data_IF_160256623195
#
_entry.id   IF_160256623195
#
_cell.length_a   1.000
_cell.length_b   1.000
_cell.length_c   1.000
_cell.angle_alpha   90.00
_cell.angle_beta   90.00
_cell.angle_gamma   90.00
#
_symmetry.space_group_name_H-M   'P 1'
#
loop_
_entity.id
_entity.type
_entity.pdbx_description
1 polymer ?
#
# COMPACT_ATOMS: atom_id res chain seq x y z
N UNK A 1 5.34 -0.78 -8.05
CA UNK A 1 6.08 -0.27 -8.31
C UNK A 1 7.13 -1.29 -9.82
N UNK A 2 7.06 -0.60 -10.59
CA UNK A 2 8.34 -1.46 -11.35
C UNK A 2 9.24 -0.69 -12.20
N UNK A 3 10.28 -1.29 -12.65
CA UNK A 3 11.53 -0.87 -12.93
C UNK A 3 11.27 0.04 -14.34
N UNK A 4 12.55 0.85 -14.95
CA UNK A 4 12.14 1.40 -16.09
C UNK A 4 11.93 0.37 -17.50
N UNK A 5 10.95 0.74 -18.69
CA UNK A 5 11.22 0.03 -19.90
C UNK A 5 10.32 -1.34 -19.49
N UNK A 6 9.50 -1.36 -17.87
CA UNK A 6 8.82 -2.78 -17.85
C UNK A 6 7.42 -2.77 -18.75
N UNK A 7 7.44 -4.10 -19.27
CA UNK A 7 6.07 -3.96 -19.90
C UNK A 7 4.76 -4.16 -19.00
N UNK A 8 5.25 -4.23 -17.85
CA UNK A 8 3.99 -4.36 -16.83
C UNK A 8 2.93 -2.83 -16.82
N UNK A 9 1.90 -2.99 -16.75
CA UNK A 9 1.13 -2.02 -16.93
C UNK A 9 0.69 -2.30 -15.79
N UNK A 10 -0.24 -2.81 -15.08
CA UNK A 10 -1.57 -2.88 -14.41
C UNK A 10 -1.22 -4.17 -13.58
N UNK A 11 -1.94 -4.59 -12.13
CA UNK A 11 -1.96 -5.51 -11.43
C UNK A 11 -1.57 -6.79 -11.90
N UNK A 12 -2.37 -6.56 -12.90
CA UNK A 12 -3.35 -8.23 -13.99
C UNK A 12 -1.89 -8.73 -14.82
N UNK A 13 -0.94 -7.94 -15.46
CA UNK A 13 0.31 -8.04 -15.80
C UNK A 13 1.04 -8.71 -15.08
N UNK A 14 1.29 -8.45 -13.87
CA UNK A 14 1.98 -8.83 -12.64
C UNK A 14 1.89 -10.41 -12.50
N UNK A 15 0.58 -10.73 -12.68
CA UNK A 15 0.57 -12.34 -12.06
C UNK A 15 0.78 -13.16 -13.51
N UNK A 16 2.21 -13.29 -14.06
CA UNK A 16 2.54 -14.34 -15.31
C UNK A 16 3.51 -14.84 -15.13
N UNK A 17 3.30 -16.13 -15.84
CA UNK A 17 4.95 -16.91 -15.40
C UNK A 17 6.17 -16.18 -15.38
N UNK A 18 7.06 -16.67 -14.67
CA UNK A 18 8.30 -15.66 -14.97
C UNK A 18 8.36 -14.28 -14.30
N UNK A 19 7.58 -14.11 -14.10
CA UNK A 19 7.56 -12.59 -13.28
C UNK A 19 7.78 -13.05 -11.78
N UNK A 20 8.68 -11.97 -10.80
CA UNK A 20 9.16 -12.08 -9.80
C UNK A 20 8.59 -11.12 -9.08
N UNK A 21 7.79 -10.77 -7.74
CA UNK A 21 7.70 -10.04 -7.38
C UNK A 21 8.12 -9.98 -5.52
N UNK A 22 8.90 -8.82 -5.40
CA UNK A 22 9.70 -8.52 -4.31
C UNK A 22 8.61 -7.82 -3.78
N UNK A 23 8.71 -8.57 -1.85
CA UNK A 23 7.99 -8.68 -1.13
C UNK A 23 8.06 -8.47 0.26
N UNK A 24 8.15 -7.58 1.48
CA UNK A 24 8.46 -7.53 2.84
C UNK A 24 7.71 -9.19 3.31
N UNK A 25 8.47 -9.79 4.12
CA UNK A 25 8.03 -11.10 4.53
C UNK A 25 6.78 -10.28 5.60
N UNK A 26 6.02 -11.42 5.63
CA UNK A 26 4.75 -11.37 6.74
C UNK A 26 4.02 -9.53 7.34
N UNK A 27 4.61 -8.54 5.57
CA UNK A 27 3.79 -7.71 5.47
C UNK A 27 2.08 -8.01 4.88
N UNK A 28 1.52 -7.25 4.69
CA UNK A 28 0.21 -7.10 4.36
C UNK A 28 0.32 -7.75 3.03
N UNK A 29 1.02 -7.20 2.47
CA UNK A 29 0.95 -7.50 0.93
C UNK A 29 1.57 -8.74 0.53
N UNK A 30 2.32 -9.39 1.21
CA UNK A 30 2.79 -10.88 1.47
C UNK A 30 1.59 -11.30 1.22
N UNK A 31 0.88 -11.37 2.83
CA UNK A 31 -0.54 -12.07 3.10
C UNK A 31 -1.84 -12.38 1.78
N UNK A 32 -1.72 -11.16 1.05
CA UNK A 32 -2.60 -10.81 0.44
C UNK A 32 -2.24 -11.16 -1.30
N UNK A 33 -0.98 -11.02 -1.82
CA UNK A 33 -0.27 -11.55 -2.72
C UNK A 33 -0.09 -13.14 -2.89
N UNK A 34 -0.06 -13.81 -1.81
CA UNK A 34 0.44 -15.21 -1.64
C UNK A 34 -1.46 -15.97 -2.03
N UNK A 35 -2.45 -15.11 -1.51
CA UNK A 35 -3.52 -16.12 -2.17
C UNK A 35 -4.27 -15.20 -3.16
N UNK A 36 -3.71 -14.46 -4.00
CA UNK A 36 -3.92 -13.82 -5.18
C UNK A 36 -3.55 -14.34 -6.39
N UNK A 37 -2.13 -14.58 -6.23
CA UNK A 37 -1.45 -14.84 -7.23
C UNK A 37 -1.42 -15.99 -7.47
N UNK A 38 -1.51 -16.54 -9.22
CA UNK A 38 -1.77 -17.79 -9.37
C UNK A 38 -0.64 -18.38 -10.11
N UNK A 39 0.44 -17.62 -10.96
CA UNK A 39 1.32 -17.39 -11.65
C UNK A 39 2.76 -16.83 -11.10
N UNK A 40 2.78 -15.79 -10.78
CA UNK A 40 3.93 -14.71 -10.68
C UNK A 40 4.38 -15.62 -9.36
N UNK A 41 5.86 -15.34 -8.71
CA UNK A 41 6.56 -15.96 -7.54
C UNK A 41 6.83 -14.80 -6.71
N UNK A 42 6.71 -14.95 -5.37
CA UNK A 42 7.32 -13.83 -4.64
C UNK A 42 8.49 -13.94 -3.94
N UNK A 43 9.47 -12.83 -4.06
CA UNK A 43 10.71 -12.69 -3.61
C UNK A 43 10.80 -12.30 -2.51
N UNK A 44 10.35 -12.91 -0.89
CA UNK A 44 10.42 -12.94 -0.17
C UNK A 44 11.87 -12.09 0.50
N UNK A 45 11.60 -11.10 1.28
CA UNK A 45 12.72 -10.10 1.69
C UNK A 45 11.90 -9.38 3.30
N UNK A 46 13.49 -9.92 3.80
CA UNK A 46 13.44 -9.02 5.43
C UNK A 46 13.09 -7.42 5.44
N UNK A 47 13.51 -7.03 4.48
CA UNK A 47 13.12 -5.30 5.31
C UNK A 47 12.44 -4.68 3.55
N UNK A 48 11.84 -3.45 3.90
CA UNK A 48 11.56 -2.92 2.49
C UNK A 48 12.93 -2.24 1.51
N UNK A 49 13.89 -1.81 2.50
CA UNK A 49 15.32 -1.32 1.77
C UNK A 49 15.51 -2.45 0.77
N UNK A 50 15.79 -4.13 1.60
CA UNK A 50 16.57 -4.84 0.97
C UNK A 50 15.04 -5.20 -0.63
N UNK A 51 13.49 -5.16 -0.30
CA UNK A 51 12.44 -5.43 -1.94
C UNK A 51 13.27 -4.38 -3.08
N UNK A 52 13.68 -2.90 -2.36
CA UNK A 52 13.64 -2.02 -3.51
C UNK A 52 15.22 -2.51 -4.11
N UNK A 53 15.93 -2.62 -3.14
CA UNK A 53 17.45 -3.05 -3.87
C UNK A 53 17.16 -4.75 -4.97
N UNK A 54 16.52 -5.09 -4.48
CA UNK A 54 16.26 -6.82 -5.37
C UNK A 54 15.46 -6.06 -6.42
N UNK A 55 15.02 -5.23 -6.60
CA UNK A 55 14.04 -4.50 -7.86
C UNK A 55 15.07 -4.21 -8.51
N UNK A 56 16.42 -2.80 -7.74
CA UNK A 56 16.93 -1.92 -8.78
C UNK A 56 17.92 -3.01 -9.44
N UNK A 57 18.36 -4.20 -8.76
CA UNK A 57 18.84 -5.27 -9.10
C UNK A 57 18.70 -6.12 -10.77
N UNK A 58 17.55 -6.01 -10.77
CA UNK A 58 16.85 -6.97 -12.14
C UNK A 58 16.65 -8.20 -11.05
N UNK A 59 16.79 -8.66 -10.10
CA UNK A 59 16.26 -9.89 -9.76
C UNK A 59 14.87 -9.70 -9.12
N UNK A 60 13.73 -8.90 -9.39
CA UNK A 60 12.67 -9.22 -9.82
C UNK A 60 11.90 -7.83 -10.33
N UNK A 61 10.87 -8.68 -11.16
CA UNK A 61 10.00 -7.08 -12.32
C UNK A 61 9.36 -6.40 -11.59
N UNK A 62 8.77 -7.16 -10.25
CA UNK A 62 8.20 -5.91 -9.65
C UNK A 62 8.24 -6.09 -8.41
N UNK A 63 8.18 -4.41 -7.44
CA UNK A 63 7.69 -4.38 -5.94
C UNK A 63 7.04 -3.99 -5.39
N UNK A 64 6.17 -4.86 -4.65
CA UNK A 64 4.95 -4.91 -3.71
C UNK A 64 5.32 -4.06 -2.55
N UNK A 65 4.64 -3.03 -2.31
CA UNK A 65 4.60 -2.19 -0.89
C UNK A 65 4.14 -1.27 -0.87
N UNK A 66 3.48 -0.47 -0.13
CA UNK A 66 2.39 0.85 0.19
C UNK A 66 2.52 1.75 -0.47
N UNK A 67 1.82 2.13 -1.73
CA UNK A 67 1.66 3.43 -2.72
C UNK A 67 2.62 4.50 -1.72
N UNK A 68 2.72 5.40 -1.10
CA UNK A 68 3.07 6.16 -0.40
C UNK A 68 4.78 5.67 -0.42
N UNK A 69 4.87 4.37 0.08
CA UNK A 69 6.65 4.26 -0.01
C UNK A 69 6.98 3.83 -1.27
N UNK A 70 6.14 3.36 -2.33
CA UNK A 70 6.20 3.29 -3.58
C UNK A 70 6.96 4.30 -4.63
N UNK A 71 5.95 5.40 -4.00
CA UNK A 71 6.45 7.05 -4.41
C UNK A 71 7.99 7.25 -4.18
N UNK A 72 8.00 7.32 -2.75
CA UNK A 72 9.69 7.23 -2.54
C UNK A 72 10.25 6.94 -3.12
N UNK A 73 10.73 5.66 -3.02
CA UNK A 73 11.37 4.43 -3.83
C UNK A 73 11.66 5.01 -5.44
N UNK A 74 10.32 5.38 -6.08
CA UNK A 74 10.23 5.39 -7.87
C UNK A 74 11.24 6.97 -7.72
N UNK A 75 11.03 7.77 -6.87
CA UNK A 75 11.86 9.01 -6.51
C UNK A 75 13.38 8.74 -6.61
N UNK A 76 14.27 7.64 -6.64
CA UNK A 76 15.35 7.05 -6.03
C UNK A 76 16.27 6.27 -7.39
N UNK A 77 14.87 5.98 -8.59
CA UNK A 77 14.82 5.07 -9.60
C UNK A 77 14.53 5.66 -10.61
N UNK A 78 15.22 6.19 -11.53
CA UNK A 78 14.88 6.87 -12.88
C UNK A 78 14.05 6.09 -13.74
N UNK A 79 12.97 6.31 -14.20
CA UNK A 79 12.36 5.95 -14.89
C UNK A 79 11.07 4.53 -14.62
N UNK A 80 11.61 4.49 -13.06
CA UNK A 80 10.71 3.56 -12.76
C UNK A 80 9.24 4.09 -12.43
N UNK A 81 8.36 3.20 -12.48
CA UNK A 81 6.56 3.55 -12.24
C UNK A 81 6.04 3.07 -11.18
N UNK A 82 4.90 3.93 -10.38
CA UNK A 82 4.05 2.84 -9.60
C UNK A 82 3.16 2.95 -10.22
N UNK A 83 2.39 1.59 -10.42
CA UNK A 83 1.13 1.31 -11.04
C UNK A 83 -0.07 2.26 -10.91
N UNK A 84 -1.12 2.56 -11.73
CA UNK A 84 -2.00 3.46 -10.78
C UNK A 84 -3.40 2.34 -10.21
N UNK A 85 -3.47 1.29 -10.68
CA UNK A 85 -4.70 0.42 -10.09
C UNK A 85 -3.54 0.07 -8.35
N UNK A 86 -4.54 -1.02 -8.03
CA UNK A 86 -3.97 -1.46 -6.19
C UNK A 86 -4.80 -2.72 -6.28
N UNK A 87 -3.95 -3.66 -5.77
CA UNK A 87 -4.06 -5.21 -5.44
C UNK A 87 -5.07 -5.21 -3.73
N UNK A 88 -4.62 -4.14 -3.76
CA UNK A 88 -5.05 -4.53 -1.93
C UNK A 88 -5.54 -2.36 -1.54
N UNK A 89 -5.97 -2.61 -0.52
CA UNK A 89 -6.22 -1.21 0.68
C UNK A 89 -6.35 -1.29 1.77
N UNK A 90 -5.35 -0.75 2.21
CA UNK A 90 -5.43 -0.97 3.51
C UNK A 90 -6.09 0.69 4.59
N UNK A 91 -7.06 -0.26 5.37
CA UNK A 91 -7.73 1.08 6.24
C UNK A 91 -6.99 1.32 7.81
N UNK A 92 -6.80 2.39 7.76
CA UNK A 92 -6.26 2.62 9.20
C UNK A 92 -7.33 3.31 9.57
N UNK A 93 -7.03 2.56 11.51
CA UNK A 93 -8.25 3.01 12.50
C UNK A 93 -7.49 3.46 13.79
N UNK A 94 -8.44 3.65 14.15
CA UNK A 94 -8.11 3.84 15.87
C UNK A 94 -8.71 2.55 16.68
N UNK A 95 -7.97 1.95 17.81
CA UNK A 95 -8.37 1.10 18.61
C UNK A 95 -8.57 1.54 19.96
N UNK A 96 -9.73 0.87 20.60
CA UNK A 96 -10.25 1.24 21.56
C UNK A 96 -9.81 0.18 23.02
N UNK A 97 -9.99 0.15 23.92
CA UNK A 97 -9.77 -0.68 24.53
C UNK A 97 -11.05 -1.77 24.33
N UNK A 98 -11.91 -2.99 24.78
CA UNK A 98 -12.67 -3.87 24.51
C UNK A 98 -13.48 -3.10 26.26
N UNK A 99 -14.73 -3.13 25.98
CA UNK A 99 -15.82 -2.57 26.72
C UNK A 99 -16.08 -0.62 27.38
N UNK A 100 -15.40 -0.12 26.00
CA UNK A 100 -15.36 0.92 26.62
C UNK A 100 -16.05 2.10 25.51
N UNK A 101 -16.95 1.45 25.55
CA UNK A 101 -18.17 2.23 24.08
C UNK A 101 -18.19 3.18 23.85
N UNK A 102 -18.33 4.25 25.73
CA UNK A 102 -18.56 5.50 25.19
C UNK A 102 -17.04 6.15 24.55
N UNK A 103 -16.30 5.54 24.80
CA UNK A 103 -14.69 5.83 24.24
C UNK A 103 -14.73 5.47 22.75
N UNK A 104 -15.29 4.47 22.40
CA UNK A 104 -15.44 4.14 21.06
C UNK A 104 -16.23 5.11 20.43
N UNK A 105 -17.66 5.77 20.73
CA UNK A 105 -18.89 6.40 20.38
C UNK A 105 -17.66 8.03 20.18
N UNK A 106 -17.07 8.43 21.15
CA UNK A 106 -16.57 9.95 20.88
C UNK A 106 -15.28 9.88 19.97
N UNK A 107 -14.33 8.73 19.99
CA UNK A 107 -13.56 8.72 18.72
C UNK A 107 -13.90 8.70 17.19
N UNK A 108 -15.35 7.81 17.07
CA UNK A 108 -16.37 7.37 16.49
C UNK A 108 -16.44 9.23 15.39
N UNK A 109 -17.14 9.74 16.23
CA UNK A 109 -18.02 11.17 16.51
C UNK A 109 -16.33 12.18 15.89
N UNK A 110 -15.50 12.08 16.63
CA UNK A 110 -14.33 12.82 16.19
C UNK A 110 -13.63 12.74 15.29
N UNK A 111 -13.70 11.70 14.50
CA UNK A 111 -12.94 11.19 13.29
C UNK A 111 -13.67 11.65 12.06
N UNK A 112 -15.43 11.29 12.12
CA UNK A 112 -16.45 11.30 11.00
C UNK A 112 -16.41 12.74 11.21
N UNK A 113 -16.46 13.96 11.63
CA UNK A 113 -16.06 15.44 12.03
C UNK A 113 -14.64 16.06 11.49
N UNK A 114 -13.93 15.03 12.01
CA UNK A 114 -11.68 15.31 11.29
C UNK A 114 -12.04 15.10 9.91
N UNK A 115 -12.84 14.37 9.34
CA UNK A 115 -12.84 13.74 7.86
C UNK A 115 -13.90 14.78 7.74
N UNK A 116 -14.99 15.25 7.71
CA UNK A 116 -16.27 16.52 7.23
C UNK A 116 -15.57 17.76 7.01
N UNK A 117 -14.44 18.27 8.21
CA UNK A 117 -14.06 19.21 8.10
C UNK A 117 -13.11 19.39 7.88
N UNK A 118 -12.50 18.53 6.75
CA UNK A 118 -11.27 18.30 5.73
C UNK A 118 -10.20 18.39 6.88
N UNK A 119 -10.00 18.35 7.86
CA UNK A 119 -9.18 18.16 8.84
C UNK A 119 -7.55 17.14 8.53
N UNK A 120 -8.11 15.78 8.26
CA UNK A 120 -7.98 14.76 8.06
C UNK A 120 -7.33 15.06 6.82
N UNK A 121 -7.69 15.39 5.91
CA UNK A 121 -6.84 15.75 4.16
C UNK A 121 -5.93 17.21 5.00
N UNK A 122 -6.06 17.89 5.20
CA UNK A 122 -4.97 19.02 5.31
C UNK A 122 -4.01 18.48 5.89
N UNK A 123 -4.39 17.68 6.64
CA UNK A 123 -2.93 16.65 7.75
C UNK A 123 -2.43 15.51 6.94
N UNK A 124 -2.37 15.21 6.34
CA UNK A 124 -2.16 14.46 4.74
C UNK A 124 -1.09 14.76 3.82
N UNK A 125 -1.79 16.18 3.51
CA UNK A 125 -0.68 17.45 2.56
C UNK A 125 -0.05 17.73 3.27
N UNK A 126 0.39 18.31 4.69
CA UNK A 126 0.92 18.81 4.98
C UNK A 126 2.40 17.57 5.42
N UNK A 127 1.55 16.88 5.90
CA UNK A 127 2.68 15.76 5.99
C UNK A 127 3.20 14.98 4.86
N UNK A 128 3.16 15.77 3.55
CA UNK A 128 3.59 15.59 2.44
C UNK A 128 3.35 14.18 1.69
N UNK A 129 2.03 13.07 2.39
CA UNK A 129 1.50 11.38 2.12
C UNK A 129 0.85 11.23 0.64
N UNK A 130 1.92 11.24 0.09
CA UNK A 130 1.12 11.45 -1.48
C UNK A 130 0.56 9.55 -1.51
N UNK A 131 -0.15 9.80 -2.10
CA UNK A 131 -1.16 8.70 -2.70
C UNK A 131 -1.58 7.89 -1.21
N UNK A 132 -2.08 8.51 -0.50
CA UNK A 132 -3.08 8.27 0.56
C UNK A 132 -3.88 9.34 0.05
N UNK A 133 -5.72 8.29 0.52
CA UNK A 133 -6.81 8.86 -0.01
C UNK A 133 -7.59 8.84 1.87
N UNK A 134 -8.00 10.08 2.24
CA UNK A 134 -9.14 9.85 2.80
C UNK A 134 -10.32 9.36 2.69
N UNK A 135 -10.53 8.50 3.95
CA UNK A 135 -12.11 7.18 3.66
C UNK A 135 -13.40 8.32 3.89
N UNK A 136 -14.36 7.90 2.85
CA UNK A 136 -15.48 8.78 3.17
C UNK A 136 -16.21 8.71 4.58
N UNK A 137 -16.72 10.14 4.80
CA UNK A 137 -17.98 10.07 5.78
C UNK A 137 -18.79 8.93 5.72
N UNK A 138 -19.09 8.46 7.45
CA UNK A 138 -20.46 7.59 7.11
C UNK A 138 -20.27 6.19 6.52
N UNK A 139 -18.72 6.08 6.38
CA UNK A 139 -18.00 4.14 5.33
C UNK A 139 -17.54 3.95 6.51
N UNK A 140 -17.75 3.10 7.15
CA UNK A 140 -17.04 2.37 8.37
C UNK A 140 -16.97 0.81 7.52
N UNK A 141 -15.12 0.58 7.37
CA UNK A 141 -14.48 -0.33 6.85
C UNK A 141 -15.26 -1.76 6.64
N UNK A 142 -15.75 -2.36 5.50
CA UNK A 142 -16.53 -3.29 5.13
C UNK A 142 -15.75 -4.69 5.65
N UNK A 143 -16.22 -5.27 6.69
CA UNK A 143 -15.91 -6.58 8.14
C UNK A 143 -15.17 -7.43 6.35
#
# INVERSE_FOLDING_TARGET
MVPAGSSIRNVADADNPGVHIAVTRNSVEDFVLTRMLKQAQLVRVETISTGFDVLRAGNAEVFAVPRPTALQFSARLPGSRVLEDRFHAVFHAIAVPKGQAGRLAYVTDFIEEAKASGLVQRAVERAGLRGVQVAPVGNPPTK
#
